data_IF_048042458889
#
_entry.id   IF_048042458889
#
_cell.length_a   1.000
_cell.length_b   1.000
_cell.length_c   1.000
_cell.angle_alpha   90.00
_cell.angle_beta   90.00
_cell.angle_gamma   90.00
#
_symmetry.space_group_name_H-M   'P 1'
#
loop_
_entity.id
_entity.type
_entity.pdbx_description
1 polymer ?
#
# COMPACT_ATOMS: atom_id res chain seq x y z
N UNK A 1 -50.24 -32.45 -11.80
CA UNK A 1 -48.36 -32.08 -12.01
C UNK A 1 -48.36 -31.14 -11.43
N UNK A 2 -48.06 -30.04 -10.18
CA UNK A 2 -47.66 -28.96 -10.09
C UNK A 2 -46.56 -29.26 -9.79
N UNK A 3 -46.11 -27.99 -10.30
CA UNK A 3 -44.72 -27.68 -10.19
C UNK A 3 -44.56 -26.39 -9.04
N UNK A 4 -43.97 -26.73 -8.36
CA UNK A 4 -43.19 -25.91 -6.71
C UNK A 4 -42.60 -25.07 -7.10
N UNK A 5 -42.72 -23.93 -6.62
CA UNK A 5 -42.13 -22.63 -7.11
C UNK A 5 -40.98 -22.53 -6.41
N UNK A 6 -39.53 -22.37 -6.10
CA UNK A 6 -38.69 -22.57 -5.53
C UNK A 6 -38.10 -21.03 -4.55
N UNK A 7 -39.23 -19.94 -4.60
CA UNK A 7 -39.05 -18.77 -3.95
C UNK A 7 -39.78 -18.46 -2.99
N UNK A 8 -39.34 -19.14 -1.79
CA UNK A 8 -40.00 -19.22 -0.73
C UNK A 8 -38.72 -19.19 0.71
N UNK A 9 -37.91 -18.61 0.34
CA UNK A 9 -36.50 -19.37 1.32
C UNK A 9 -36.87 -17.66 2.43
N UNK A 10 -36.97 -17.92 3.77
CA UNK A 10 -37.18 -17.10 4.79
C UNK A 10 -36.14 -16.21 4.45
N UNK A 11 -35.67 -14.58 4.59
CA UNK A 11 -35.16 -14.02 4.53
C UNK A 11 -33.86 -14.36 5.45
N UNK A 12 -32.44 -14.79 5.02
CA UNK A 12 -31.50 -14.89 6.38
C UNK A 12 -31.58 -13.97 6.71
N UNK A 13 -31.60 -13.47 8.64
CA UNK A 13 -32.09 -12.77 9.08
C UNK A 13 -30.14 -12.92 9.62
N UNK A 14 -29.27 -11.91 8.71
CA UNK A 14 -27.86 -11.75 9.09
C UNK A 14 -27.71 -10.85 10.04
N UNK A 15 -26.88 -11.04 11.36
CA UNK A 15 -26.61 -10.40 11.86
C UNK A 15 -25.92 -8.64 11.61
N UNK A 16 -25.33 -8.59 10.20
CA UNK A 16 -25.15 -7.74 9.95
C UNK A 16 -26.16 -7.29 8.70
N UNK A 17 -27.23 -6.50 8.82
CA UNK A 17 -28.41 -6.11 8.16
C UNK A 17 -28.27 -4.47 8.13
N UNK A 18 -28.20 -4.13 7.30
CA UNK A 18 -28.26 -2.57 6.78
C UNK A 18 -28.49 -1.34 7.50
N UNK A 19 -29.44 -1.87 8.72
CA UNK A 19 -30.02 -1.41 9.60
C UNK A 19 -28.51 -1.12 11.10
N UNK A 20 -28.04 -2.35 11.31
CA UNK A 20 -26.72 -2.64 12.28
C UNK A 20 -25.45 -2.45 11.30
N UNK A 21 -25.53 -2.36 10.07
CA UNK A 21 -23.97 -2.06 9.30
C UNK A 21 -24.69 -0.87 8.35
N UNK A 22 -24.82 0.17 8.50
CA UNK A 22 -25.05 0.95 7.44
C UNK A 22 -23.86 1.09 5.73
N UNK A 23 -24.41 1.36 4.76
CA UNK A 23 -23.49 1.31 3.97
C UNK A 23 -22.31 2.24 3.96
N UNK A 24 -20.86 2.42 4.38
CA UNK A 24 -20.13 3.32 4.46
C UNK A 24 -20.41 4.51 3.16
N UNK A 25 -20.28 5.52 3.20
CA UNK A 25 -19.98 6.64 2.11
C UNK A 25 -19.12 5.93 0.80
N UNK A 26 -19.42 6.68 0.09
CA UNK A 26 -18.35 5.86 -0.92
C UNK A 26 -16.63 6.80 -0.72
N UNK A 27 -15.61 5.95 -1.43
CA UNK A 27 -14.35 6.81 -1.04
C UNK A 27 -13.81 7.70 -1.85
N UNK A 28 -13.55 8.63 -0.78
CA UNK A 28 -13.42 10.00 -2.07
C UNK A 28 -12.07 9.97 -2.80
N UNK A 29 -11.38 9.12 -2.40
CA UNK A 29 -10.21 9.41 -3.41
C UNK A 29 -10.26 8.34 -4.45
N UNK A 30 -11.09 6.61 -4.36
CA UNK A 30 -11.29 5.89 -5.42
C UNK A 30 -12.53 7.26 -6.26
N UNK A 31 -13.41 7.27 -5.63
CA UNK A 31 -14.39 8.34 -6.71
C UNK A 31 -13.35 9.50 -7.65
N UNK A 32 -12.70 10.09 -6.65
CA UNK A 32 -11.95 10.82 -7.76
C UNK A 32 -11.19 10.11 -8.91
N UNK A 33 -10.49 9.06 -8.77
CA UNK A 33 -10.10 8.37 -9.58
C UNK A 33 -11.08 7.62 -10.68
N UNK A 34 -12.30 7.37 -10.15
CA UNK A 34 -12.83 7.13 -11.14
C UNK A 34 -13.69 7.90 -12.19
N UNK A 35 -13.49 9.25 -11.32
CA UNK A 35 -14.07 10.48 -12.05
C UNK A 35 -13.01 10.82 -13.44
N UNK A 36 -11.80 10.60 -13.19
CA UNK A 36 -10.58 10.97 -13.55
C UNK A 36 -9.84 10.64 -15.06
N UNK A 37 -10.68 8.50 -14.27
CA UNK A 37 -10.74 7.43 -15.74
C UNK A 37 -11.86 8.30 -16.82
N UNK A 38 -13.32 9.05 -16.62
CA UNK A 38 -14.45 9.01 -17.33
C UNK A 38 -13.98 10.27 -18.35
N UNK A 39 -13.50 11.18 -17.49
CA UNK A 39 -12.41 12.22 -18.32
C UNK A 39 -12.06 12.38 -19.28
N UNK A 40 -12.85 12.58 -20.93
CA UNK A 40 -11.78 12.75 -21.93
C UNK A 40 -10.86 13.89 -22.39
N UNK A 41 -10.70 15.13 -21.29
CA UNK A 41 -9.87 15.90 -21.55
C UNK A 41 -7.84 15.55 -21.88
N UNK A 42 -7.19 15.97 -23.14
CA UNK A 42 -6.33 15.41 -23.67
C UNK A 42 -5.23 16.13 -22.63
N UNK A 43 -5.71 17.04 -21.66
CA UNK A 43 -4.44 17.25 -20.78
C UNK A 43 -4.88 17.30 -19.10
N UNK A 44 -5.94 16.51 -18.81
CA UNK A 44 -5.68 15.99 -17.47
C UNK A 44 -4.73 15.77 -16.92
N UNK A 45 -4.54 15.36 -15.56
CA UNK A 45 -3.39 15.05 -15.18
C UNK A 45 -3.58 14.24 -14.10
N UNK A 46 -3.26 13.12 -13.53
CA UNK A 46 -3.52 12.51 -12.50
C UNK A 46 -2.61 12.86 -11.28
N UNK A 47 -3.21 13.41 -10.30
CA UNK A 47 -2.82 13.74 -9.06
C UNK A 47 -2.68 12.73 -7.69
N UNK A 48 -3.97 11.86 -8.37
CA UNK A 48 -4.66 11.12 -6.62
C UNK A 48 -3.75 10.50 -6.01
N UNK A 49 -3.11 9.74 -6.87
CA UNK A 49 -1.84 8.58 -6.39
C UNK A 49 -0.50 9.12 -6.27
N UNK A 50 0.29 8.39 -5.03
CA UNK A 50 1.88 9.03 -5.25
C UNK A 50 2.20 7.66 -5.84
N UNK A 51 2.43 7.64 -7.39
CA UNK A 51 3.37 6.31 -8.09
C UNK A 51 4.17 7.62 -8.67
N UNK A 52 5.20 7.07 -8.76
CA UNK A 52 6.66 7.67 -10.23
C UNK A 52 5.90 8.10 -11.70
N UNK A 53 5.55 8.51 -12.28
CA UNK A 53 5.36 8.37 -13.55
C UNK A 53 6.15 8.93 -15.01
N UNK A 54 6.32 8.51 -15.82
CA UNK A 54 7.39 8.81 -16.96
C UNK A 54 6.65 9.92 -17.60
N UNK A 55 7.20 10.14 -18.72
CA UNK A 55 6.35 11.48 -19.57
C UNK A 55 5.74 11.63 -20.32
N UNK A 56 4.78 10.14 -20.30
CA UNK A 56 3.65 9.57 -21.00
C UNK A 56 2.94 9.24 -19.56
N UNK A 57 2.71 9.90 -18.25
CA UNK A 57 2.24 10.28 -17.21
C UNK A 57 1.66 8.45 -16.72
N UNK A 58 2.38 7.38 -17.29
CA UNK A 58 1.83 6.07 -17.10
C UNK A 58 3.35 5.95 -15.58
N UNK A 59 2.61 5.25 -14.80
CA UNK A 59 3.14 4.56 -13.59
C UNK A 59 4.82 4.02 -14.07
N UNK A 60 5.51 4.04 -13.70
CA UNK A 60 7.42 3.77 -14.05
C UNK A 60 7.70 2.97 -12.86
N UNK A 61 8.16 1.77 -12.64
CA UNK A 61 9.60 1.10 -11.97
C UNK A 61 10.84 1.50 -12.26
N UNK A 62 11.06 2.32 -11.29
CA UNK A 62 12.86 2.93 -11.72
C UNK A 62 13.48 1.07 -11.66
N UNK A 63 14.81 1.05 -12.72
CA UNK A 63 15.79 0.32 -13.17
C UNK A 63 16.43 -0.47 -12.20
N UNK A 64 16.73 0.44 -10.87
CA UNK A 64 17.54 -0.28 -9.76
C UNK A 64 16.83 -0.83 -8.83
N UNK A 65 15.09 -0.55 -8.68
CA UNK A 65 14.22 -1.36 -8.01
C UNK A 65 14.11 -2.66 -8.87
N UNK A 66 13.81 -2.60 -9.95
CA UNK A 66 13.82 -3.89 -11.12
C UNK A 66 15.51 -4.76 -10.76
N UNK A 67 16.12 -4.09 -10.58
CA UNK A 67 17.86 -4.94 -10.46
C UNK A 67 17.60 -5.82 -8.85
N UNK A 68 16.84 -5.03 -8.14
CA UNK A 68 16.75 -4.84 -6.55
C UNK A 68 15.59 -6.53 -6.32
N UNK A 69 14.81 -6.25 -7.12
CA UNK A 69 13.92 -7.41 -7.05
C UNK A 69 14.26 -8.50 -8.05
N UNK A 70 15.08 -8.35 -8.54
CA UNK A 70 16.00 -9.66 -9.33
C UNK A 70 16.66 -10.33 -8.43
N UNK A 71 17.52 -9.53 -7.90
CA UNK A 71 18.78 -10.25 -6.95
C UNK A 71 17.77 -11.22 -5.66
N UNK A 72 16.51 -10.22 -5.01
CA UNK A 72 16.23 -11.16 -3.78
C UNK A 72 15.03 -11.88 -4.29
N UNK A 73 14.78 -12.39 -5.73
CA UNK A 73 14.43 -13.49 -6.35
C UNK A 73 15.18 -14.87 -6.55
N UNK A 74 16.72 -14.36 -6.68
CA UNK A 74 17.72 -15.03 -6.69
C UNK A 74 18.09 -15.68 -5.68
N UNK A 75 18.42 -15.25 -4.30
CA UNK A 75 18.53 -15.16 -3.15
C UNK A 75 17.84 -16.50 -2.74
N UNK A 76 18.81 -17.38 -2.54
CA UNK A 76 18.56 -18.94 -1.92
C UNK A 76 18.17 -19.12 -0.23
N UNK A 77 18.29 -17.96 0.31
CA UNK A 77 17.97 -17.86 2.17
C UNK A 77 17.13 -16.73 2.27
N UNK A 78 16.44 -16.51 0.99
CA UNK A 78 15.29 -15.92 1.38
C UNK A 78 13.83 -16.56 1.77
N UNK A 79 13.85 -15.97 3.01
CA UNK A 79 12.63 -16.82 3.62
C UNK A 79 11.01 -15.77 4.29
N UNK A 80 10.08 -16.67 4.79
CA UNK A 80 9.41 -15.75 5.61
C UNK A 80 9.43 -16.15 6.94
N UNK A 81 10.60 -15.93 7.73
CA UNK A 81 10.46 -16.01 9.18
C UNK A 81 10.52 -14.57 10.25
N UNK A 82 9.64 -14.53 11.23
CA UNK A 82 9.41 -13.65 11.64
C UNK A 82 10.96 -12.83 12.00
N UNK A 83 10.55 -11.10 11.80
CA UNK A 83 11.32 -10.28 11.86
C UNK A 83 11.74 -9.74 13.38
N UNK A 84 12.85 -9.16 14.01
CA UNK A 84 12.59 -8.73 15.18
C UNK A 84 11.53 -7.61 15.13
N UNK A 85 11.02 -7.08 16.37
CA UNK A 85 10.26 -6.10 16.62
C UNK A 85 10.61 -4.60 15.82
N UNK A 86 11.92 -4.71 15.55
CA UNK A 86 12.52 -3.48 15.24
C UNK A 86 12.96 -3.07 13.82
N UNK A 87 12.31 -4.68 12.97
CA UNK A 87 12.34 -4.99 11.71
C UNK A 87 13.60 -5.43 11.60
N UNK A 88 14.19 -5.61 10.03
CA UNK A 88 15.33 -5.94 9.44
C UNK A 88 16.34 -4.62 9.64
N UNK A 89 17.52 -5.47 10.31
CA UNK A 89 18.54 -4.45 11.05
C UNK A 89 19.22 -3.57 9.80
N UNK A 90 19.30 -4.42 8.71
CA UNK A 90 20.10 -3.85 7.56
C UNK A 90 19.17 -3.20 6.39
N UNK A 91 18.08 -3.25 6.78
CA UNK A 91 16.93 -2.44 5.97
C UNK A 91 16.77 -1.34 6.81
N UNK A 92 16.60 -1.09 8.08
CA UNK A 92 16.82 0.03 8.53
C UNK A 92 17.77 0.72 8.72
N UNK A 93 19.07 0.25 8.99
CA UNK A 93 20.34 1.06 8.58
C UNK A 93 20.50 1.46 7.43
N UNK A 94 20.65 1.01 6.17
CA UNK A 94 20.33 1.50 5.23
C UNK A 94 19.17 2.58 4.83
N UNK A 95 17.86 2.84 5.43
CA UNK A 95 17.08 3.51 5.21
C UNK A 95 17.43 4.58 5.71
N UNK A 96 18.58 4.76 7.03
CA UNK A 96 18.78 5.96 7.81
C UNK A 96 19.62 6.63 6.91
N UNK A 97 20.99 5.41 6.31
CA UNK A 97 21.58 6.14 6.03
C UNK A 97 20.92 6.51 4.47
N UNK A 98 20.25 6.49 3.52
CA UNK A 98 19.49 6.80 2.10
C UNK A 98 18.91 8.26 2.76
N UNK A 99 18.08 8.63 3.79
CA UNK A 99 17.39 9.78 4.21
C UNK A 99 18.41 10.99 4.97
N UNK A 100 19.51 10.22 5.54
CA UNK A 100 20.26 11.61 6.46
C UNK A 100 21.46 11.57 5.55
N UNK A 101 21.80 10.86 4.45
CA UNK A 101 22.95 10.63 4.04
C UNK A 101 24.26 10.13 5.29
N UNK A 102 25.18 9.17 4.62
CA UNK A 102 25.89 8.24 5.19
C UNK A 102 26.58 8.51 6.55
N UNK A 103 27.17 9.73 6.15
CA UNK A 103 27.68 10.53 7.21
C UNK A 103 27.20 11.32 8.08
N UNK A 104 26.41 11.22 8.19
CA UNK A 104 24.91 12.11 9.09
C UNK A 104 25.29 12.53 10.62
N UNK A 105 25.89 13.28 11.43
CA UNK A 105 26.24 13.47 12.47
C UNK A 105 24.93 12.62 13.30
N UNK A 106 23.75 12.69 13.46
CA UNK A 106 23.10 12.13 14.07
C UNK A 106 22.67 10.85 13.49
N UNK A 107 23.50 10.03 12.75
CA UNK A 107 23.99 8.49 13.08
C UNK A 107 24.63 8.21 13.88
N UNK A 108 26.23 8.80 13.57
CA UNK A 108 27.55 8.47 14.52
C UNK A 108 27.37 8.95 15.97
N UNK A 109 26.26 9.70 16.08
CA UNK A 109 25.91 10.22 17.75
C UNK A 109 24.59 9.41 18.42
N UNK A 110 24.47 8.59 17.70
CA UNK A 110 23.13 7.68 18.19
C UNK A 110 21.71 8.64 18.28
N UNK A 111 21.74 9.50 17.59
CA UNK A 111 20.67 10.76 17.56
C UNK A 111 19.24 9.73 16.66
N UNK A 112 19.36 8.80 16.43
CA UNK A 112 18.34 8.78 15.13
C UNK A 112 18.01 6.96 15.44
N UNK A 113 16.73 6.78 15.83
CA UNK A 113 16.10 5.59 15.60
C UNK A 113 15.17 5.37 14.23
N UNK A 114 15.16 4.25 13.88
CA UNK A 114 14.86 3.75 12.90
C UNK A 114 13.96 2.49 12.83
N UNK A 115 12.41 2.31 12.83
CA UNK A 115 11.89 0.90 12.52
C UNK A 115 11.09 0.64 11.51
N UNK A 116 11.11 -0.26 11.25
CA UNK A 116 10.51 -1.42 10.04
C UNK A 116 8.63 -1.13 10.38
N UNK A 117 7.68 -0.73 9.31
CA UNK A 117 6.58 -0.89 9.53
C UNK A 117 5.70 -1.50 8.77
N UNK A 118 4.29 -1.82 8.88
CA UNK A 118 4.05 -2.16 7.47
C UNK A 118 3.44 -1.03 6.68
N UNK A 119 4.36 -0.77 5.57
CA UNK A 119 4.12 0.16 4.69
C UNK A 119 4.01 1.85 5.34
N UNK A 120 3.75 2.64 4.48
CA UNK A 120 3.33 3.77 5.22
C UNK A 120 2.43 3.91 5.66
N UNK A 121 1.60 3.36 5.77
CA UNK A 121 0.12 3.13 6.98
C UNK A 121 0.80 3.10 8.46
N UNK A 122 1.63 2.04 8.39
CA UNK A 122 2.14 1.42 9.70
C UNK A 122 3.07 2.81 10.39
N UNK A 123 3.75 3.30 9.13
CA UNK A 123 4.73 5.03 9.91
C UNK A 123 4.03 5.64 10.26
N UNK A 124 2.76 6.36 9.61
CA UNK A 124 1.91 7.14 9.87
C UNK A 124 1.13 6.89 11.41
N UNK A 125 0.96 5.85 11.52
CA UNK A 125 0.24 5.59 12.58
C UNK A 125 1.68 5.38 14.29
N UNK A 126 2.52 5.04 13.94
CA UNK A 126 3.97 5.27 14.58
C UNK A 126 4.19 6.83 15.40
N UNK A 127 4.54 7.45 14.23
CA UNK A 127 4.78 9.12 14.42
C UNK A 127 3.77 10.01 14.93
#
# INVERSE_FOLDING_TARGET
MGSADPQNGAPISTAFSAEVVPQAPEDPLFGLMAAYKKDTDSKKVDLGIGAYRDDSAKPWVLPVVKQADDLLRKDPDLNHEYLPISGLADFTSASQKLILGKNSPAISDKRVVTLQTVSGTGAVHLG
#
